data_IF_958354553500
#
_entry.id   IF_958354553500
#
_cell.length_a   1.000
_cell.length_b   1.000
_cell.length_c   1.000
_cell.angle_alpha   90.00
_cell.angle_beta   90.00
_cell.angle_gamma   90.00
#
_symmetry.space_group_name_H-M   'P 1'
#
loop_
_entity.id
_entity.type
_entity.pdbx_description
1 polymer ?
#
# COMPACT_ATOMS: atom_id res chain seq x y z
N UNK A 1 -0.84 11.20 1.59
CA UNK A 1 0.30 11.64 2.80
C UNK A 1 1.73 12.27 2.66
N UNK A 2 2.08 13.64 3.47
CA UNK A 2 3.52 13.76 3.57
C UNK A 2 4.63 12.76 3.10
N UNK A 3 5.81 12.77 2.24
CA UNK A 3 7.14 12.02 2.32
C UNK A 3 7.52 11.86 3.99
N UNK A 4 7.42 13.09 4.40
CA UNK A 4 8.29 13.02 5.85
C UNK A 4 7.37 12.00 6.41
N UNK A 5 5.98 12.30 6.70
CA UNK A 5 5.10 11.37 7.77
C UNK A 5 5.37 9.95 7.52
N UNK A 6 5.31 9.71 6.23
CA UNK A 6 5.69 8.23 5.87
C UNK A 6 6.81 7.60 5.79
N UNK A 7 7.96 8.38 5.77
CA UNK A 7 9.05 7.54 6.15
C UNK A 7 9.31 7.41 8.22
N UNK A 8 8.85 8.38 8.73
CA UNK A 8 8.82 7.84 10.11
C UNK A 8 8.02 7.10 10.53
N UNK A 9 6.62 6.60 9.64
CA UNK A 9 5.90 5.54 10.04
C UNK A 9 6.58 3.86 9.38
N UNK A 10 7.43 4.11 8.22
CA UNK A 10 8.19 2.97 7.84
C UNK A 10 9.09 3.04 8.50
N UNK A 11 9.31 3.63 9.47
CA UNK A 11 10.68 3.83 10.14
C UNK A 11 10.44 2.94 11.59
N UNK A 12 9.04 3.32 12.18
CA UNK A 12 8.40 2.34 13.22
C UNK A 12 7.73 1.16 13.08
N UNK A 13 8.06 0.53 11.42
CA UNK A 13 7.31 -0.82 11.42
C UNK A 13 6.33 -0.90 10.49
N UNK A 14 5.45 0.56 10.14
CA UNK A 14 4.41 0.65 9.83
C UNK A 14 4.36 0.47 7.63
N UNK A 15 3.48 -0.21 7.29
CA UNK A 15 3.04 -1.05 5.98
C UNK A 15 1.82 0.11 5.60
N UNK A 16 2.17 1.07 4.36
CA UNK A 16 1.58 1.91 4.07
C UNK A 16 1.44 1.71 2.53
N UNK A 17 0.18 1.13 2.45
CA UNK A 17 -0.09 0.63 1.08
C UNK A 17 -1.32 1.31 0.31
N UNK A 18 -1.87 1.22 -1.02
CA UNK A 18 -2.31 2.35 -1.87
C UNK A 18 -3.56 1.35 -2.70
N UNK A 19 -4.02 1.99 -3.94
CA UNK A 19 -4.68 0.83 -4.67
C UNK A 19 -4.20 1.80 -5.98
N UNK A 20 -4.11 0.74 -6.93
CA UNK A 20 -4.09 1.62 -8.16
C UNK A 20 -4.34 0.49 -9.35
N UNK A 21 -4.73 1.09 -10.21
CA UNK A 21 -6.16 0.12 -11.55
C UNK A 21 -4.51 0.21 -12.70
N UNK A 22 -3.83 1.12 -13.01
CA UNK A 22 -3.50 1.15 -14.28
C UNK A 22 -1.83 0.48 -14.27
N UNK A 23 -1.52 -0.35 -15.31
CA UNK A 23 -2.19 -1.14 -16.36
C UNK A 23 -3.26 -2.32 -16.25
N UNK A 24 -3.07 -2.55 -14.79
CA UNK A 24 -3.87 -3.90 -14.41
C UNK A 24 -4.01 -2.93 -12.55
N UNK A 25 -5.24 -3.70 -11.70
CA UNK A 25 -5.94 -3.40 -11.14
C UNK A 25 -4.48 -4.22 -10.08
N UNK A 26 -3.99 -3.64 -8.90
CA UNK A 26 -3.07 -3.80 -8.16
C UNK A 26 -2.63 -3.32 -6.82
N UNK A 27 -2.06 -3.56 -5.60
CA UNK A 27 -1.89 -2.71 -4.44
C UNK A 27 -0.43 -2.45 -4.72
N UNK A 28 -0.41 -1.52 -3.91
CA UNK A 28 1.53 -0.95 -3.80
C UNK A 28 1.67 -0.07 -2.00
N UNK A 29 3.10 -0.44 -2.02
CA UNK A 29 3.57 -0.35 -1.07
C UNK A 29 4.57 0.12 -0.74
N UNK A 30 4.42 1.48 0.20
CA UNK A 30 5.52 2.14 0.14
C UNK A 30 6.71 1.37 0.86
N UNK A 31 8.24 1.99 -0.34
CA UNK A 31 9.55 1.32 0.06
C UNK A 31 10.03 1.95 0.87
N UNK A 32 9.83 3.92 1.61
CA UNK A 32 10.32 4.23 2.40
C UNK A 32 11.62 5.05 1.95
N UNK A 33 11.94 4.33 0.21
CA UNK A 33 12.85 5.31 -0.34
C UNK A 33 12.35 6.67 -0.82
N UNK A 34 12.86 7.20 -0.35
CA UNK A 34 12.11 8.94 -1.58
C UNK A 34 11.11 8.86 -2.07
N UNK A 35 10.22 8.37 -1.57
CA UNK A 35 8.62 8.40 -1.52
C UNK A 35 8.38 6.90 -2.80
N UNK A 36 9.09 6.48 -2.84
CA UNK A 36 8.93 5.31 -4.14
C UNK A 36 7.77 3.95 -3.54
N UNK A 37 7.16 3.52 -4.86
CA UNK A 37 6.19 2.71 -4.30
C UNK A 37 6.51 1.54 -5.21
N UNK A 38 6.55 0.29 -4.23
CA UNK A 38 6.86 -1.39 -5.14
C UNK A 38 5.28 -1.83 -4.90
N UNK A 39 4.93 -2.47 -6.12
CA UNK A 39 3.93 -3.51 -6.49
C UNK A 39 3.91 -4.26 -5.31
N UNK A 40 3.04 -4.46 -4.69
CA UNK A 40 2.82 -5.65 -3.34
C UNK A 40 2.45 -6.94 -4.28
N UNK A 41 1.13 -6.56 -4.96
CA UNK A 41 0.36 -8.09 -5.89
C UNK A 41 -0.40 -6.97 -6.87
N UNK A 42 -1.10 -7.64 -8.02
CA UNK A 42 -1.73 -7.81 -8.90
C UNK A 42 -3.13 -8.86 -8.22
N UNK A 43 -4.07 -8.00 -8.83
CA UNK A 43 -5.26 -8.60 -9.32
C UNK A 43 -6.03 -8.64 -10.52
N UNK A 44 -6.99 -10.33 -10.64
CA UNK A 44 -7.45 -10.21 -12.09
C UNK A 44 -8.80 -9.20 -12.10
N UNK A 45 -9.26 -8.12 -11.44
CA UNK A 45 -10.19 -7.69 -10.99
C UNK A 45 -10.54 -6.56 -9.70
N UNK A 46 -10.74 -5.65 -9.84
CA UNK A 46 -10.98 -4.66 -8.90
C UNK A 46 -11.47 -4.72 -7.76
N UNK A 47 -12.26 -5.85 -7.83
CA UNK A 47 -13.20 -6.83 -6.82
C UNK A 47 -12.55 -7.54 -5.97
N UNK A 48 -11.44 -8.27 -6.63
CA UNK A 48 -10.29 -8.75 -5.76
C UNK A 48 -9.38 -7.99 -4.94
N UNK A 49 -8.75 -7.16 -5.70
CA UNK A 49 -7.92 -6.26 -5.25
C UNK A 49 -8.51 -5.43 -3.67
N UNK A 50 -9.97 -4.94 -4.11
CA UNK A 50 -10.59 -4.20 -2.90
C UNK A 50 -10.92 -5.18 -1.64
N UNK A 51 -10.85 -6.54 -1.86
CA UNK A 51 -11.79 -7.13 -0.99
C UNK A 51 -9.70 -7.68 -0.27
N UNK A 52 -9.09 -7.94 -0.91
CA UNK A 52 -7.53 -7.73 -0.10
C UNK A 52 -6.96 -6.67 0.47
N UNK A 53 -7.50 -5.36 0.07
CA UNK A 53 -7.36 -3.96 0.25
C UNK A 53 -7.67 -3.82 1.74
N UNK A 54 -9.16 -4.49 2.04
CA UNK A 54 -9.67 -4.35 3.49
C UNK A 54 -8.86 -5.28 3.97
N UNK A 55 -8.47 -6.59 3.90
CA UNK A 55 -7.21 -7.55 4.24
C UNK A 55 -6.38 -7.24 4.98
N UNK A 56 -5.84 -6.24 3.87
CA UNK A 56 -4.56 -5.98 4.67
C UNK A 56 -4.41 -4.80 5.24
N UNK A 57 -5.68 -4.13 5.38
CA UNK A 57 -6.01 -2.87 6.09
C UNK A 57 -6.26 -3.46 7.75
N UNK A 58 -7.12 -4.68 7.65
CA UNK A 58 -7.00 -5.03 9.15
C UNK A 58 -5.86 -5.66 9.48
N UNK A 59 -4.75 -6.26 9.21
CA UNK A 59 -3.47 -6.66 9.51
C UNK A 59 -2.94 -5.32 10.46
N UNK A 60 -1.90 -6.02 11.70
CA UNK A 60 -1.48 -5.02 12.90
C UNK A 60 -0.07 -4.09 11.84
N UNK A 61 -0.70 -2.61 12.20
CA UNK A 61 0.38 -1.73 11.81
C UNK A 61 0.49 -1.58 10.37
N UNK A 62 -0.47 -1.36 9.36
CA UNK A 62 -0.92 -1.25 7.91
C UNK A 62 -2.24 -0.04 8.06
N UNK A 63 -1.76 0.80 7.06
CA UNK A 63 -2.72 1.55 7.19
C UNK A 63 -2.33 2.13 5.35
N UNK A 64 -3.57 3.35 5.02
CA UNK A 64 -3.43 3.26 3.80
C UNK A 64 -3.15 5.08 3.87
N UNK A 65 -2.33 5.52 2.05
CA UNK A 65 -1.72 6.10 2.50
C UNK A 65 -3.04 7.80 1.80
#
# INVERSE_FOLDING_TARGET
>A
MNIDSRNKLIKNGWKIIRKDDYPEPRIKIATGSNGAWSTLEKYKSKAERDRMFKVLLTADKTIDD
#
